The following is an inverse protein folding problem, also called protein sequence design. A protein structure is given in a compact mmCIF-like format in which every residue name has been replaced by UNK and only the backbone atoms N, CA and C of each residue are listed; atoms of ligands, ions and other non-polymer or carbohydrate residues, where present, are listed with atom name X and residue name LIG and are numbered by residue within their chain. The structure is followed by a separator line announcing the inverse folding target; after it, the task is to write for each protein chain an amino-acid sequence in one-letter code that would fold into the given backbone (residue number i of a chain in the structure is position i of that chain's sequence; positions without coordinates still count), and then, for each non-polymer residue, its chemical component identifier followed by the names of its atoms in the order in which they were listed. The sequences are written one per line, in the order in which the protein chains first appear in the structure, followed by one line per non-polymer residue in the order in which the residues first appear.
data_IF_904951516799
#
_entry.id   IF_904951516799
#
_cell.length_a   1.000
_cell.length_b   1.000
_cell.length_c   1.000
_cell.angle_alpha   90.00
_cell.angle_beta   90.00
_cell.angle_gamma   90.00
#
_symmetry.space_group_name_H-M   'P 1'
#
loop_
_entity.id
_entity.type
_entity.pdbx_description
1 polymer ?
#
# COMPACT_ATOMS: atom_id res chain seq x y z
N UNK A 1 11.52 6.39 -4.66
CA UNK A 1 12.93 6.00 -4.67
C UNK A 1 13.40 6.26 -3.11
N UNK A 2 12.61 7.32 -2.51
CA UNK A 2 12.94 7.47 -1.05
C UNK A 2 11.98 7.19 -0.08
N UNK A 3 10.74 7.18 -0.44
CA UNK A 3 9.70 5.96 0.45
C UNK A 3 10.20 4.95 0.26
N UNK A 4 11.03 4.17 -0.95
CA UNK A 4 11.38 2.94 -0.92
C UNK A 4 12.23 2.13 0.12
N UNK A 5 13.25 3.15 0.49
CA UNK A 5 14.10 3.47 0.90
C UNK A 5 13.96 3.34 2.70
N UNK A 6 12.87 3.64 3.11
CA UNK A 6 12.83 4.06 4.19
C UNK A 6 12.06 2.82 4.32
N UNK A 7 11.04 2.20 3.71
CA UNK A 7 10.06 0.99 3.72
C UNK A 7 10.98 -0.24 4.16
N UNK A 8 12.21 -0.20 3.20
CA UNK A 8 12.99 -1.32 3.72
C UNK A 8 13.09 -1.61 5.17
N UNK A 9 13.19 -0.75 6.11
CA UNK A 9 13.35 -1.15 7.58
C UNK A 9 12.35 -2.03 8.09
N UNK A 10 10.95 -2.10 7.49
CA UNK A 10 9.76 -2.87 7.71
C UNK A 10 9.64 -3.48 7.22
N UNK A 11 9.97 -4.18 6.08
CA UNK A 11 9.70 -5.14 5.16
C UNK A 11 10.94 -6.86 5.59
N UNK A 12 11.11 -7.56 4.96
CA UNK A 12 11.08 -8.87 4.85
C UNK A 12 12.05 -9.38 3.80
N UNK A 13 13.21 -9.77 4.10
CA UNK A 13 14.34 -10.80 2.80
C UNK A 13 13.06 -11.54 2.79
N UNK A 14 12.46 -11.53 1.30
CA UNK A 14 11.53 -12.89 0.97
C UNK A 14 12.10 -14.04 0.33
N UNK A 15 13.40 -13.61 -0.37
CA UNK A 15 13.71 -14.93 -0.73
C UNK A 15 15.68 -15.22 0.15
N UNK A 16 15.90 -14.31 1.03
CA UNK A 16 16.35 -15.31 1.78
C UNK A 16 18.17 -14.61 1.48
N UNK A 17 18.58 -13.54 0.03
CA UNK A 17 19.57 -13.54 -0.06
C UNK A 17 20.24 -12.15 0.14
N UNK A 18 19.48 -11.77 1.51
CA UNK A 18 20.27 -10.81 2.11
C UNK A 18 19.86 -9.19 1.62
N UNK A 19 19.36 -9.00 0.89
CA UNK A 19 18.64 -7.93 0.40
C UNK A 19 17.30 -7.79 0.32
N UNK A 20 16.33 -6.76 1.17
CA UNK A 20 15.07 -6.44 1.14
C UNK A 20 14.98 -5.56 -0.20
N UNK A 21 13.75 -5.75 -0.96
CA UNK A 21 13.32 -4.87 -2.32
C UNK A 21 11.79 -4.84 -1.76
N UNK A 22 11.83 -3.07 -2.02
CA UNK A 22 10.69 -2.88 -1.90
C UNK A 22 10.54 -1.68 -2.93
N UNK A 23 9.33 -2.07 -3.75
CA UNK A 23 9.11 -1.09 -5.21
C UNK A 23 7.76 -0.31 -5.32
N UNK A 24 7.73 0.98 -5.07
CA UNK A 24 6.77 1.60 -5.32
C UNK A 24 6.17 2.26 -6.54
N UNK A 25 5.00 1.94 -6.78
CA UNK A 25 4.31 2.29 -8.13
C UNK A 25 3.71 3.93 -8.10
N UNK A 26 3.22 4.57 -8.53
CA UNK A 26 3.13 5.79 -7.92
C UNK A 26 2.01 6.31 -9.72
N UNK A 27 0.92 6.49 -9.22
CA UNK A 27 -0.01 6.59 -10.39
C UNK A 27 -1.03 8.74 -9.66
N UNK A 28 -0.44 9.33 -10.69
CA UNK A 28 -1.50 10.38 -10.79
C UNK A 28 -2.65 10.18 -11.68
N UNK A 29 -3.33 10.34 -10.90
CA UNK A 29 -4.83 9.95 -11.79
C UNK A 29 -5.59 11.40 -11.95
N UNK A 30 -5.39 12.55 -11.07
CA UNK A 30 -5.67 13.89 -11.19
C UNK A 30 -5.08 14.66 -11.69
N UNK A 31 -4.57 14.04 -12.89
CA UNK A 31 -3.89 14.98 -14.05
C UNK A 31 -4.43 16.42 -15.10
N UNK A 32 -4.02 17.07 -15.43
CA UNK A 32 -4.83 18.61 -16.26
C UNK A 32 -4.21 18.07 -17.74
N UNK A 33 -3.07 16.95 -17.90
CA UNK A 33 -2.73 16.18 -19.17
C UNK A 33 -3.64 14.66 -19.26
N UNK A 34 -4.70 15.17 -19.85
CA UNK A 34 -5.95 13.87 -20.42
C UNK A 34 -4.86 12.65 -20.76
N UNK A 35 -3.95 12.49 -21.65
CA UNK A 35 -3.27 11.09 -22.02
C UNK A 35 -2.32 10.72 -20.95
N UNK A 36 -2.01 11.84 -20.18
CA UNK A 36 -1.00 10.77 -19.14
C UNK A 36 -2.20 10.52 -17.64
N UNK A 37 -3.25 11.03 -17.60
CA UNK A 37 -4.11 10.59 -17.06
C UNK A 37 -4.42 9.16 -17.52
N UNK A 38 -5.40 9.10 -18.42
CA UNK A 38 -5.40 7.88 -19.02
C UNK A 38 -4.50 6.79 -18.91
N UNK A 39 -3.34 7.14 -19.28
CA UNK A 39 -2.45 6.46 -19.36
C UNK A 39 -1.85 5.72 -17.47
N UNK A 40 -1.82 6.41 -16.33
CA UNK A 40 -2.00 5.94 -15.19
C UNK A 40 -3.16 5.12 -14.93
N UNK A 41 -4.26 5.43 -15.44
CA UNK A 41 -5.67 4.50 -15.14
C UNK A 41 -5.31 3.36 -15.67
N UNK A 42 -4.63 3.38 -16.65
CA UNK A 42 -4.85 2.17 -17.37
C UNK A 42 -3.44 1.24 -16.68
N UNK A 43 -2.62 1.41 -16.16
CA UNK A 43 -1.65 1.31 -15.51
C UNK A 43 -1.49 0.81 -14.31
N UNK A 44 -3.19 1.10 -13.18
CA UNK A 44 -3.35 0.88 -12.25
C UNK A 44 -4.31 -0.16 -12.61
N UNK A 45 -5.22 0.02 -13.47
CA UNK A 45 -6.26 -1.32 -13.68
C UNK A 45 -5.03 -2.68 -14.11
N UNK A 46 -4.00 -2.47 -14.61
CA UNK A 46 -3.30 -3.53 -14.84
C UNK A 46 -2.89 -4.09 -13.64
N UNK A 47 -1.79 -3.02 -12.88
CA UNK A 47 -1.21 -3.38 -11.41
C UNK A 47 -2.75 -4.20 -10.60
N UNK A 48 -3.82 -3.86 -10.34
CA UNK A 48 -4.99 -3.58 -9.72
C UNK A 48 -5.37 -5.57 -10.13
N UNK A 49 -5.28 -5.62 -11.35
CA UNK A 49 -4.98 -7.24 -11.65
C UNK A 49 -4.38 -8.13 -11.52
N UNK A 50 -2.98 -8.04 -11.62
CA UNK A 50 -2.23 -8.59 -11.76
C UNK A 50 -1.87 -8.66 -10.40
N UNK A 51 -2.10 -8.82 -9.32
CA UNK A 51 -1.98 -9.05 -8.02
C UNK A 51 -0.25 -8.72 -7.65
N UNK A 52 0.45 -8.05 -8.38
CA UNK A 52 2.00 -7.79 -7.89
C UNK A 52 1.89 -6.61 -6.84
N UNK A 53 0.97 -5.68 -6.85
CA UNK A 53 0.10 -4.70 -5.63
C UNK A 53 -0.79 -5.02 -4.69
N UNK A 54 -0.13 -5.68 -3.30
CA UNK A 54 -1.80 -5.35 -2.52
C UNK A 54 -1.48 -5.04 -1.21
N UNK A 55 -0.43 -3.70 -1.39
CA UNK A 55 -0.74 -2.68 -0.10
C UNK A 55 -1.33 -1.16 -1.03
N UNK A 56 -2.33 -0.30 -0.82
CA UNK A 56 -2.02 0.82 -1.03
C UNK A 56 -1.95 2.21 -0.40
N UNK A 57 -1.31 2.99 -1.15
CA UNK A 57 -1.20 4.57 -0.28
C UNK A 57 -1.87 5.39 -1.20
N UNK A 58 -3.47 5.63 -0.58
CA UNK A 58 -4.62 6.16 -1.82
C UNK A 58 -5.11 7.59 -1.05
N UNK A 59 -5.45 8.85 -1.17
CA UNK A 59 -6.50 9.11 -0.83
C UNK A 59 -8.26 9.05 -1.01
N UNK A 60 -8.57 9.57 -0.56
CA UNK A 60 -9.94 8.90 -0.21
C UNK A 60 -10.76 8.44 -1.81
N UNK A 61 -10.95 9.70 -2.59
CA UNK A 61 -11.42 9.54 -4.00
C UNK A 61 -10.68 8.57 -4.67
N UNK A 62 -9.63 8.24 -4.72
CA UNK A 62 -8.88 6.79 -5.53
C UNK A 62 -9.00 5.92 -4.74
N UNK A 63 -9.60 5.62 -3.83
CA UNK A 63 -10.41 4.55 -2.81
C UNK A 63 -11.21 4.02 -3.11
N UNK A 64 -12.32 5.15 -2.94
CA UNK A 64 -13.66 5.15 -3.72
C UNK A 64 -13.44 4.45 -5.10
N UNK A 65 -12.93 5.31 -5.78
CA UNK A 65 -12.85 4.59 -7.08
C UNK A 65 -12.77 3.38 -7.61
N UNK A 66 -11.31 3.00 -6.72
CA UNK A 66 -10.82 1.23 -6.91
C UNK A 66 -11.76 0.24 -6.43
N UNK A 67 -13.01 0.76 -5.17
CA UNK A 67 -13.79 -0.08 -4.61
C UNK A 67 -15.14 0.16 -5.75
N UNK A 68 -15.84 0.76 -6.20
CA UNK A 68 -16.73 0.90 -6.76
C UNK A 68 -16.30 -0.08 -8.35
N UNK A 69 -14.91 0.14 -8.62
CA UNK A 69 -14.64 -0.52 -10.06
C UNK A 69 -14.70 -2.26 -9.96
N UNK A 70 -14.91 -2.85 -8.38
CA UNK A 70 -14.71 -4.27 -8.48
C UNK A 70 -16.37 -3.82 -7.38
N UNK A 71 -16.28 -5.67 -6.89
CA UNK A 71 -17.76 -5.80 -6.25
C UNK A 71 -16.73 -5.94 -4.33
N UNK A 72 -15.68 -6.01 -4.55
CA UNK A 72 -15.27 -6.20 -3.30
C UNK A 72 -13.40 -6.03 -3.55
N UNK A 73 -12.69 -5.09 -3.18
CA UNK A 73 -11.31 -4.28 -3.13
C UNK A 73 -10.64 -5.22 -2.35
N UNK A 74 -10.75 -4.14 -1.32
CA UNK A 74 -10.33 -3.26 -0.33
C UNK A 74 -10.97 -4.70 1.22
N UNK A 75 -9.90 -4.97 1.90
CA UNK A 75 -10.33 -5.85 2.97
C UNK A 75 -10.22 -5.09 4.49
N UNK A 76 -11.12 -4.83 5.51
CA UNK A 76 -10.63 -4.61 6.72
C UNK A 76 -8.80 -4.45 6.99
N UNK A 77 -8.83 -3.51 8.02
CA UNK A 77 -7.59 -3.24 8.59
C UNK A 77 -7.15 -4.55 9.56
N UNK A 78 -7.74 -5.40 9.99
CA UNK A 78 -7.48 -6.95 10.55
C UNK A 78 -6.99 -7.96 9.77
N UNK A 79 -7.33 -7.46 8.06
CA UNK A 79 -7.38 -8.59 7.37
C UNK A 79 -8.46 -9.13 6.86
N UNK A 80 -9.65 -8.75 7.08
CA UNK A 80 -10.88 -9.76 7.28
C UNK A 80 -11.54 -9.27 5.73
N UNK A 81 -12.35 -10.23 5.47
CA UNK A 81 -13.20 -9.91 4.02
C UNK A 81 -14.13 -8.91 4.30
N UNK A 82 -14.48 -8.16 3.53
CA UNK A 82 -16.32 -7.09 3.76
C UNK A 82 -17.07 -8.49 3.00
N UNK A 83 -18.13 -7.34 3.55
CA UNK A 83 -19.45 -8.19 2.76
C UNK A 83 -19.83 -7.28 1.66
N UNK A 84 -19.93 -7.82 0.61
CA UNK A 84 -20.08 -7.14 -0.06
C UNK A 84 -21.41 -5.61 -0.49
N UNK A 85 -20.87 -4.72 -0.88
CA UNK A 85 -21.35 -3.39 -0.72
C UNK A 85 -21.23 -2.66 0.62
N UNK A 86 -20.01 -3.12 1.63
CA UNK A 86 -19.82 -2.63 2.83
C UNK A 86 -19.52 -1.28 2.41
N UNK A 87 -19.64 -0.06 3.36
CA UNK A 87 -19.38 1.10 2.83
C UNK A 87 -18.47 1.83 4.18
N UNK A 88 -18.47 1.15 5.34
CA UNK A 88 -17.66 1.32 6.64
C UNK A 88 -16.11 1.44 5.92
N UNK A 89 -15.64 2.22 5.30
CA UNK A 89 -14.36 2.60 4.52
C UNK A 89 -13.78 2.97 5.50
N UNK A 90 -13.58 3.39 6.65
CA UNK A 90 -13.07 3.79 7.90
C UNK A 90 -12.45 2.36 8.58
N UNK A 91 -13.10 1.50 8.61
CA UNK A 91 -12.49 0.16 8.48
C UNK A 91 -11.67 -0.53 7.78
N UNK A 92 -11.42 -0.14 6.33
CA UNK A 92 -10.67 -0.50 5.45
C UNK A 92 -9.84 0.27 5.29
N UNK A 93 -9.48 1.70 6.28
CA UNK A 93 -8.20 2.16 6.14
C UNK A 93 -7.41 2.33 7.37
N UNK A 94 -6.05 2.99 7.10
CA UNK A 94 -5.26 3.58 8.17
C UNK A 94 -4.84 4.99 7.66
N UNK A 95 -4.74 6.17 8.11
CA UNK A 95 -4.53 7.52 7.50
C UNK A 95 -3.05 7.21 8.21
N UNK A 96 -2.47 8.10 7.04
CA UNK A 96 -1.15 8.31 6.97
C UNK A 96 -0.58 8.89 8.41
N UNK A 97 -1.11 9.60 9.19
CA UNK A 97 -1.19 10.02 10.90
C UNK A 97 -0.77 9.03 11.35
N UNK A 98 -1.64 8.26 11.30
CA UNK A 98 -2.22 7.17 12.46
C UNK A 98 -1.05 5.52 12.56
N UNK A 99 -0.24 5.75 10.76
CA UNK A 99 0.74 4.94 11.06
C UNK A 99 1.69 4.91 11.26
N UNK A 100 2.54 4.75 12.55
CA UNK A 100 3.81 5.08 13.57
C UNK A 100 4.60 5.29 12.32
N UNK A 101 4.89 4.20 11.60
CA UNK A 101 5.84 4.35 10.62
C UNK A 101 6.31 5.05 10.08
N UNK A 102 4.95 5.57 9.12
CA UNK A 102 4.80 6.54 7.85
C UNK A 102 4.87 7.88 8.40
N UNK A 103 4.26 7.91 9.66
CA UNK A 103 4.30 9.77 9.87
C UNK A 103 5.74 9.86 10.76
N UNK A 104 6.90 9.08 10.92
CA UNK A 104 7.60 9.15 11.16
C UNK A 104 8.83 9.10 10.29
N UNK A 105 8.12 8.73 9.21
CA UNK A 105 9.77 8.42 7.84
C UNK A 105 10.04 9.89 7.48
N UNK A 106 11.74 9.62 7.62
CA UNK A 106 12.72 11.16 6.99
C UNK A 106 12.06 11.00 5.29
N UNK A 107 11.02 11.75 4.53
CA UNK A 107 11.06 11.70 2.97
C UNK A 107 11.80 13.04 2.57
N UNK A 108 12.77 13.55 3.32
CA UNK A 108 13.02 14.87 3.00
C UNK A 108 14.06 14.39 1.44
N UNK A 109 13.57 15.69 0.25
CA UNK A 109 14.70 15.68 -1.16
C UNK A 109 15.21 17.32 -1.18
N UNK A 110 15.90 17.64 -1.81
CA UNK A 110 16.80 17.99 -2.22
C UNK A 110 15.78 19.43 -1.96
N UNK A 111 14.56 19.89 -2.16
CA UNK A 111 13.55 21.21 -2.64
C UNK A 111 12.61 20.90 -1.46
N UNK A 112 12.27 19.96 -0.76
CA UNK A 112 11.24 19.34 -0.03
C UNK A 112 11.81 18.99 1.34
N UNK A 113 11.83 19.91 2.42
CA UNK A 113 12.27 19.12 4.08
C UNK A 113 11.14 18.54 4.35
N UNK A 114 11.86 17.56 5.56
CA UNK A 114 10.83 16.50 6.03
C UNK A 114 9.55 16.83 6.59
N UNK A 115 8.83 18.16 7.18
CA UNK A 115 7.61 18.52 7.44
C UNK A 115 6.94 18.76 6.43
N UNK A 116 7.63 19.33 5.09
CA UNK A 116 6.62 19.01 3.84
C UNK A 116 6.65 18.14 3.17
N UNK A 117 7.32 17.38 2.89
CA UNK A 117 7.42 16.04 2.75
C UNK A 117 5.86 15.26 3.20
N UNK A 118 5.67 15.50 4.88
CA UNK A 118 4.86 14.86 5.77
C UNK A 118 3.72 15.35 5.30
N UNK A 119 3.64 16.87 5.19
CA UNK A 119 2.28 17.13 4.93
C UNK A 119 1.88 17.18 3.51
N UNK A 120 2.52 16.56 2.20
CA UNK A 120 2.14 15.90 1.32
C UNK A 120 1.27 14.58 1.22
N UNK A 121 1.82 13.98 2.02
CA UNK A 121 1.28 12.29 2.26
C UNK A 121 0.00 12.19 3.27
N UNK A 122 -0.24 13.52 4.02
CA UNK A 122 -0.70 13.60 5.31
C UNK A 122 -2.57 13.19 5.08
N UNK A 123 -2.76 13.73 2.94
CA UNK A 123 -4.25 13.04 2.99
C UNK A 123 -4.50 11.53 2.34
N UNK A 124 -3.13 11.07 2.35
CA UNK A 124 -3.39 9.59 1.90
C UNK A 124 -3.50 8.14 3.17
N UNK A 125 -3.75 7.12 2.64
CA UNK A 125 -4.52 6.15 4.03
C UNK A 125 -3.87 5.05 3.39
N UNK A 126 -3.50 4.20 4.43
CA UNK A 126 -2.72 2.76 4.22
C UNK A 126 -3.98 1.78 4.19
N UNK A 127 -3.98 1.08 3.30
CA UNK A 127 -5.04 0.06 2.94
C UNK A 127 -4.63 -1.18 1.92
N UNK A 128 -5.44 -2.53 2.68
CA UNK A 128 -4.59 -3.86 2.18
C UNK A 128 -5.94 -4.38 0.84
N UNK A 129 -5.59 -4.69 -0.21
CA UNK A 129 -6.28 -5.76 -0.69
C UNK A 129 -7.00 -7.09 0.25
N UNK A 130 -7.75 -7.09 -0.63
CA UNK A 130 -8.50 -8.52 -0.71
C UNK A 130 -7.90 -9.55 -0.92
N UNK A 131 -7.76 -10.70 -0.46
CA UNK A 131 -7.35 -11.94 -1.43
C UNK A 131 -8.23 -13.36 -1.61
N UNK A 132 -9.46 -13.05 -0.28
CA UNK A 132 -10.37 -14.40 -0.24
C UNK A 132 -11.43 -14.20 -1.49
N UNK A 133 -11.75 -15.16 -2.05
CA UNK A 133 -12.79 -15.10 -3.39
C UNK A 133 -12.04 -14.84 -4.52
N UNK A 134 -10.91 -14.61 -4.89
CA UNK A 134 -9.90 -14.21 -5.52
C UNK A 134 -9.19 -15.83 -6.09
N UNK A 135 -9.08 -15.60 -7.39
CA UNK A 135 -7.91 -17.04 -8.10
C UNK A 135 -6.56 -17.29 -7.15
N UNK A 136 -6.17 -15.67 -6.93
CA UNK A 136 -4.74 -15.89 -6.17
C UNK A 136 -4.72 -16.54 -4.52
N UNK A 137 -6.13 -16.88 -3.95
CA UNK A 137 -6.38 -17.23 -2.72
C UNK A 137 -5.96 -18.86 -2.92
N UNK A 138 -5.86 -19.38 -3.96
CA UNK A 138 -5.64 -20.62 -4.68
C UNK A 138 -3.79 -20.98 -4.65
N UNK A 139 -3.12 -20.30 -4.85
CA UNK A 139 -1.81 -19.65 -5.02
C UNK A 139 -1.41 -19.91 -3.97
N UNK A 140 -0.37 -20.82 -2.75
CA UNK A 140 0.50 -20.81 -1.84
C UNK A 140 1.74 -19.87 -1.84
N UNK A 141 2.09 -19.44 -3.19
CA UNK A 141 3.38 -18.26 -3.43
C UNK A 141 2.21 -16.42 -3.05
N UNK A 142 0.74 -17.00 -3.66
CA UNK A 142 0.55 -15.25 -3.78
C UNK A 142 -0.32 -15.28 -2.31
N UNK A 143 -0.02 -16.26 -1.79
CA UNK A 143 -1.17 -16.39 -0.56
C UNK A 143 0.33 -16.26 0.76
N UNK A 144 1.60 -16.48 0.35
CA UNK A 144 2.44 -16.66 1.60
C UNK A 144 3.01 -14.75 1.14
N UNK A 145 2.70 -14.23 -0.23
CA UNK A 145 3.14 -12.78 -0.72
C UNK A 145 2.16 -11.80 0.34
N UNK A 146 0.56 -12.32 0.26
CA UNK A 146 -0.01 -11.64 0.90
C UNK A 146 0.05 -11.54 2.12
N UNK A 147 0.04 -12.86 2.66
CA UNK A 147 0.93 -12.89 4.42
C UNK A 147 1.94 -11.74 4.75
N UNK A 148 2.85 -11.69 4.16
CA UNK A 148 4.37 -10.91 3.94
C UNK A 148 3.85 -9.26 3.79
N UNK A 149 2.87 -8.89 3.09
CA UNK A 149 1.95 -7.42 3.05
C UNK A 149 1.37 -6.91 4.00
N UNK A 150 0.75 -8.26 4.95
CA UNK A 150 -0.17 -7.93 5.57
C UNK A 150 0.95 -7.54 7.37
N UNK A 151 1.80 -8.51 7.34
CA UNK A 151 3.03 -8.37 8.17
C UNK A 151 3.58 -6.90 7.97
N UNK A 152 3.83 -6.68 6.70
CA UNK A 152 4.07 -5.08 6.44
C UNK A 152 3.38 -4.03 7.20
N UNK A 153 2.08 -4.11 6.98
CA UNK A 153 1.65 -3.33 6.72
C UNK A 153 0.86 -2.92 8.49
N UNK A 154 0.75 -4.10 9.50
CA UNK A 154 0.81 -4.18 11.24
C UNK A 154 2.33 -3.30 11.78
N UNK A 155 3.10 -3.50 10.63
CA UNK A 155 4.78 -3.03 10.61
C UNK A 155 4.69 -1.53 10.62
N UNK A 156 4.10 -0.68 9.54
CA UNK A 156 4.26 0.32 9.31
C UNK A 156 2.96 1.19 10.42
N UNK A 157 1.57 0.31 10.92
CA UNK A 157 0.59 1.09 11.73
C UNK A 157 1.32 1.26 13.40
N UNK A 158 2.24 -0.07 13.54
CA UNK A 158 2.86 -0.28 14.73
C UNK A 158 4.18 0.83 14.87
N UNK A 159 4.84 1.03 13.66
CA UNK A 159 6.26 1.63 14.15
C UNK A 159 6.99 0.69 14.22
N UNK A 160 7.16 -0.82 14.59
CA UNK A 160 8.19 -1.86 14.78
C UNK A 160 8.76 -1.85 13.21
N UNK A 161 10.35 -1.82 13.55
CA UNK A 161 11.11 -2.19 12.09
C UNK A 161 11.32 -3.88 12.21
N UNK A 162 11.55 -4.65 11.40
CA UNK A 162 12.11 -6.00 11.42
C UNK A 162 13.20 -5.57 11.85
N UNK A 163 13.80 -7.02 13.00
CA UNK A 163 14.78 -7.09 13.53
C UNK A 163 15.91 -7.87 12.49
N UNK A 164 17.14 -6.80 12.97
CA UNK A 164 18.62 -6.63 11.53
C UNK A 164 18.74 -8.01 12.61
N UNK A 165 18.70 -9.49 11.55
CA UNK A 165 19.52 -10.58 11.82
C UNK A 165 21.25 -10.08 11.71
N UNK A 166 21.73 -9.64 12.87
CA UNK A 166 23.08 -9.69 12.60
C UNK A 166 23.05 -11.19 12.70
N UNK A 167 23.86 -11.19 11.45
CA UNK A 167 25.14 -12.54 11.20
C UNK A 167 26.42 -11.73 11.18
#
# INVERSE_FOLDING_TARGET
EKLEQELKAYADDRNGDGQVVVQVNSYAVNQTDVQMQQANVVRLIGDATSFDTVLYLSDLDSFEWLQEQNDIFFAYTDGTTPEEGAADFENMRVNWADCKALSNMDLSIDMLNAEQAQKYMEPLALSLRVIDGTQFAKNEKDVKYYQDCQALMQRLISGEKVESSEK
#
